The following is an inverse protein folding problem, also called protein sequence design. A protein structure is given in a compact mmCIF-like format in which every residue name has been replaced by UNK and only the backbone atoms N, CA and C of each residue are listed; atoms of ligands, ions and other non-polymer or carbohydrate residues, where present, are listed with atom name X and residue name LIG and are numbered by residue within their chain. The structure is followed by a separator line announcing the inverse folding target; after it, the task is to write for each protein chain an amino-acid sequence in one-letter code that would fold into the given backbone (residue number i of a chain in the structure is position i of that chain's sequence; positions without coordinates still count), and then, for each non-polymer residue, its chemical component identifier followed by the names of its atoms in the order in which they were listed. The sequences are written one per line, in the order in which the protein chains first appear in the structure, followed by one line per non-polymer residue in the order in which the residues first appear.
data_IF_775073596825
#
_entry.id   IF_775073596825
#
_cell.length_a   1.000
_cell.length_b   1.000
_cell.length_c   1.000
_cell.angle_alpha   90.00
_cell.angle_beta   90.00
_cell.angle_gamma   90.00
#
_symmetry.space_group_name_H-M   'P 1'
#
loop_
_entity.id
_entity.type
_entity.pdbx_description
1 polymer ?
#
# COMPACT_ATOMS: atom_id res chain seq x y z
N UNK A 1 28.12 -0.13 -14.63
CA UNK A 1 27.77 -1.30 -15.58
C UNK A 1 25.54 -1.40 -15.34
N UNK A 2 24.37 -1.71 -16.34
CA UNK A 2 23.75 -1.14 -15.84
C UNK A 2 22.78 -2.55 -16.28
N UNK A 3 22.09 -3.07 -15.67
CA UNK A 3 21.27 -4.16 -15.39
C UNK A 3 19.82 -3.60 -15.32
N UNK A 4 18.63 -4.13 -16.31
CA UNK A 4 17.43 -4.07 -15.87
C UNK A 4 16.44 -5.62 -15.96
N UNK A 5 16.15 -5.89 -14.96
CA UNK A 5 15.40 -7.66 -15.59
C UNK A 5 16.62 -8.39 -15.95
N UNK A 6 17.76 -8.42 -15.45
CA UNK A 6 18.64 -9.56 -15.81
C UNK A 6 19.42 -9.17 -16.90
N UNK A 7 18.80 -8.42 -18.10
CA UNK A 7 19.57 -7.95 -19.41
C UNK A 7 20.97 -6.37 -18.83
N UNK A 8 21.67 -6.76 -19.91
CA UNK A 8 22.60 -5.98 -19.63
C UNK A 8 22.32 -4.83 -20.73
N UNK A 9 21.92 -3.75 -20.44
CA UNK A 9 22.00 -2.05 -20.87
C UNK A 9 23.20 -1.11 -21.10
N UNK A 10 23.59 -1.33 -22.41
CA UNK A 10 24.83 -0.12 -22.48
C UNK A 10 23.39 1.28 -22.76
N UNK A 11 24.27 1.61 -21.64
CA UNK A 11 22.76 3.08 -21.84
C UNK A 11 24.28 3.90 -21.94
N UNK A 12 24.31 4.23 -23.01
CA UNK A 12 26.06 4.37 -23.97
C UNK A 12 26.82 5.47 -23.31
N UNK A 13 27.87 5.25 -23.21
CA UNK A 13 29.07 6.01 -22.38
C UNK A 13 29.32 7.67 -21.95
N UNK A 14 27.75 7.83 -21.24
CA UNK A 14 28.10 9.29 -20.66
C UNK A 14 28.41 9.12 -19.08
N UNK A 15 29.16 9.77 -18.81
CA UNK A 15 30.10 10.48 -17.88
C UNK A 15 28.91 10.75 -16.71
N UNK A 16 28.12 9.88 -16.41
CA UNK A 16 27.32 9.84 -15.54
C UNK A 16 28.50 10.62 -14.08
N UNK A 17 27.37 11.58 -13.59
CA UNK A 17 28.38 12.08 -12.50
C UNK A 17 27.95 11.23 -10.90
N UNK A 18 26.69 10.63 -10.73
CA UNK A 18 26.18 10.22 -10.09
C UNK A 18 25.12 9.40 -10.27
N UNK A 19 24.62 8.65 -9.08
CA UNK A 19 23.57 7.59 -9.68
C UNK A 19 22.02 7.87 -10.52
N UNK A 20 21.74 9.58 -9.55
CA UNK A 20 20.27 9.93 -10.45
C UNK A 20 20.55 9.98 -11.66
N UNK A 21 21.59 10.81 -12.09
CA UNK A 21 21.54 10.47 -13.52
C UNK A 21 21.62 9.08 -14.20
N UNK A 22 21.70 8.15 -13.43
CA UNK A 22 21.23 7.12 -14.34
C UNK A 22 20.06 6.29 -14.37
N UNK A 23 19.09 6.97 -13.10
CA UNK A 23 17.56 6.24 -13.08
C UNK A 23 17.14 7.54 -13.94
N UNK A 24 17.70 9.13 -14.09
CA UNK A 24 16.77 9.84 -15.31
C UNK A 24 16.98 9.25 -16.38
N UNK A 25 18.78 8.81 -16.45
CA UNK A 25 18.63 8.22 -18.33
C UNK A 25 17.59 7.01 -18.25
N UNK A 26 17.12 5.73 -17.01
CA UNK A 26 16.89 4.77 -18.18
C UNK A 26 14.98 5.16 -17.80
N UNK A 27 15.18 6.41 -16.98
CA UNK A 27 13.32 6.91 -17.60
C UNK A 27 13.00 7.60 -18.73
N UNK A 28 14.29 8.35 -18.98
CA UNK A 28 14.23 8.99 -20.59
C UNK A 28 14.29 8.26 -21.96
N UNK A 29 14.78 6.93 -21.43
CA UNK A 29 14.79 6.40 -22.65
C UNK A 29 13.69 5.11 -22.83
N UNK A 30 12.89 5.12 -21.80
CA UNK A 30 11.55 4.23 -21.79
C UNK A 30 11.68 3.09 -21.11
N UNK A 31 12.46 3.12 -20.49
CA UNK A 31 13.06 1.23 -20.18
C UNK A 31 11.72 1.01 -18.67
N UNK A 32 11.61 1.88 -18.30
CA UNK A 32 10.42 1.55 -17.35
C UNK A 32 8.61 2.43 -17.44
N UNK A 33 8.94 2.13 -18.87
CA UNK A 33 7.18 2.61 -19.31
C UNK A 33 6.46 1.26 -18.76
N UNK A 34 5.34 1.40 -18.09
CA UNK A 34 4.59 0.29 -17.53
C UNK A 34 5.13 -0.49 -16.77
N UNK A 35 5.96 -0.15 -15.99
CA UNK A 35 7.02 -1.03 -14.96
C UNK A 35 7.10 -0.32 -13.85
N UNK A 36 7.17 -0.71 -12.94
CA UNK A 36 7.39 -0.30 -11.26
C UNK A 36 8.65 -0.87 -10.65
N UNK A 37 9.60 -0.38 -10.18
CA UNK A 37 10.73 -0.19 -9.96
C UNK A 37 10.44 -0.92 -8.12
N UNK A 38 10.93 -2.52 -8.13
CA UNK A 38 10.47 -3.04 -6.84
C UNK A 38 11.98 -3.19 -5.92
N UNK A 39 13.38 -3.47 -6.78
CA UNK A 39 14.35 -3.71 -5.69
C UNK A 39 15.59 -2.43 -6.67
N UNK A 40 16.31 -2.51 -6.17
CA UNK A 40 17.60 -1.56 -7.05
C UNK A 40 18.59 -1.96 -5.86
N UNK A 41 19.49 -2.70 -6.25
CA UNK A 41 21.03 -3.01 -6.39
C UNK A 41 22.66 -2.34 -6.64
N UNK A 42 22.99 -2.07 -5.93
CA UNK A 42 24.39 -1.07 -6.47
C UNK A 42 25.46 -1.85 -6.21
N UNK A 43 26.25 -2.72 -6.60
CA UNK A 43 27.38 -3.33 -6.28
C UNK A 43 27.08 -4.41 -5.77
N UNK A 44 25.82 -5.00 -6.45
CA UNK A 44 25.26 -6.17 -5.37
C UNK A 44 24.66 -6.06 -4.02
N UNK A 45 24.51 -5.13 -3.57
CA UNK A 45 24.06 -4.65 -2.64
C UNK A 45 22.89 -3.79 -2.75
N UNK A 46 21.50 -4.18 -1.70
CA UNK A 46 20.42 -3.35 -2.19
C UNK A 46 20.38 -2.12 -1.46
N UNK A 47 19.68 -1.39 -2.51
CA UNK A 47 20.17 -0.08 -2.11
C UNK A 47 18.47 1.09 -2.16
N UNK A 48 18.67 1.69 -0.90
CA UNK A 48 17.40 2.42 -0.51
C UNK A 48 17.92 3.69 0.07
N UNK A 49 17.34 4.87 -0.28
CA UNK A 49 17.86 6.12 0.19
C UNK A 49 17.45 6.07 1.70
N UNK A 50 18.37 6.38 2.51
CA UNK A 50 18.20 6.24 3.77
C UNK A 50 18.07 8.03 4.24
N UNK A 51 18.20 9.16 3.31
CA UNK A 51 18.10 10.31 3.34
C UNK A 51 17.85 10.68 1.69
N UNK A 52 16.52 11.76 2.01
CA UNK A 52 16.24 12.38 0.17
C UNK A 52 17.34 12.56 -0.42
N UNK A 53 17.33 12.25 -1.83
CA UNK A 53 18.25 12.33 -3.05
C UNK A 53 19.97 12.15 -2.79
N UNK A 54 19.90 11.06 -1.52
CA UNK A 54 20.67 10.19 -0.89
C UNK A 54 22.03 9.94 -2.54
N UNK A 55 21.12 9.32 -3.68
CA UNK A 55 21.50 8.91 -5.45
C UNK A 55 22.08 10.23 -6.14
N UNK A 56 22.07 11.57 -5.30
CA UNK A 56 22.90 12.61 -5.95
C UNK A 56 24.09 12.52 -5.44
N UNK A 57 24.67 12.06 -4.26
CA UNK A 57 25.99 12.43 -3.46
C UNK A 57 26.46 10.95 -3.83
N UNK A 58 25.88 10.00 -4.49
CA UNK A 58 26.72 8.82 -4.94
C UNK A 58 27.65 9.21 -6.17
N UNK A 59 29.21 9.08 -6.09
CA UNK A 59 29.96 9.38 -7.34
C UNK A 59 29.78 8.10 -8.22
N UNK A 60 30.13 8.16 -9.28
CA UNK A 60 29.86 6.97 -9.89
C UNK A 60 31.16 6.31 -10.32
N UNK A 61 31.99 6.97 -9.95
CA UNK A 61 33.33 6.10 -9.66
C UNK A 61 33.69 5.10 -8.65
N UNK A 62 32.40 5.26 -7.77
CA UNK A 62 32.90 4.27 -6.26
C UNK A 62 31.68 3.02 -7.23
N UNK A 63 30.94 2.97 -7.62
CA UNK A 63 29.60 2.63 -8.89
C UNK A 63 29.95 1.56 -10.23
N UNK A 64 30.17 0.44 -9.42
CA UNK A 64 30.68 -1.10 -10.66
C UNK A 64 29.52 -1.45 -10.92
N UNK A 65 28.17 -1.92 -10.89
CA UNK A 65 26.97 -2.31 -11.32
C UNK A 65 25.98 -1.58 -10.66
N UNK A 66 24.87 -0.78 -11.20
CA UNK A 66 23.50 -0.71 -10.70
C UNK A 66 22.44 -1.86 -11.79
N UNK A 67 21.68 -2.48 -10.73
CA UNK A 67 20.76 -4.01 -11.06
C UNK A 67 19.38 -2.96 -10.57
N UNK A 68 18.55 -3.06 -11.39
CA UNK A 68 17.03 -2.34 -11.59
C UNK A 68 16.06 -3.52 -11.80
N UNK A 69 15.26 -4.03 -10.61
CA UNK A 69 14.28 -5.08 -10.79
C UNK A 69 13.50 -4.50 -10.55
N UNK A 70 12.34 -4.77 -11.70
CA UNK A 70 11.07 -3.82 -12.10
C UNK A 70 9.90 -5.62 -12.43
N UNK A 71 9.11 -4.85 -11.90
CA UNK A 71 7.52 -5.57 -12.56
C UNK A 71 6.54 -4.72 -13.17
N UNK A 72 5.88 -5.75 -14.11
CA UNK A 72 4.86 -4.54 -14.47
C UNK A 72 3.53 -4.23 -13.71
N UNK A 73 3.54 -2.66 -14.12
CA UNK A 73 2.33 -2.26 -13.32
C UNK A 73 0.83 -2.72 -12.40
N UNK A 74 0.27 -3.72 -13.43
CA UNK A 74 -0.72 -4.61 -13.32
C UNK A 74 0.03 -5.91 -12.58
N UNK A 75 0.60 -6.68 -12.91
CA UNK A 75 1.03 -7.98 -11.75
C UNK A 75 1.07 -6.91 -10.08
N UNK A 76 2.12 -5.85 -10.07
CA UNK A 76 2.35 -4.85 -8.80
C UNK A 76 1.05 -4.79 -7.98
N UNK A 77 -0.22 -4.13 -9.04
CA UNK A 77 -1.80 -4.49 -9.02
C UNK A 77 -2.08 -5.40 -8.16
N UNK A 78 -2.33 -6.81 -9.04
CA UNK A 78 -2.15 -7.53 -8.35
C UNK A 78 -1.85 -8.30 -6.99
N UNK A 79 -0.21 -7.94 -6.52
CA UNK A 79 0.33 -8.20 -5.29
C UNK A 79 -0.49 -7.41 -4.60
N UNK A 80 -0.56 -6.10 -4.53
CA UNK A 80 -1.50 -4.90 -3.80
C UNK A 80 -2.23 -5.79 -3.65
N UNK A 81 -3.37 -5.97 -4.36
CA UNK A 81 -4.69 -6.86 -4.13
C UNK A 81 -4.62 -8.15 -2.74
N UNK A 82 -2.95 -8.86 -2.93
CA UNK A 82 -3.02 -10.06 -1.82
C UNK A 82 -2.65 -9.43 -0.80
N UNK A 83 -2.00 -8.21 -0.79
CA UNK A 83 -1.45 -7.41 0.82
C UNK A 83 -2.53 -7.17 1.48
N UNK A 84 -3.65 -6.54 0.52
CA UNK A 84 -4.86 -5.54 1.19
C UNK A 84 -5.61 -7.05 2.01
N UNK A 85 -5.84 -8.16 1.34
CA UNK A 85 -6.49 -9.08 1.70
C UNK A 85 -6.01 -9.68 3.56
N UNK A 86 -4.47 -9.46 3.37
CA UNK A 86 -4.01 -9.05 4.85
C UNK A 86 -4.34 -8.49 5.95
N UNK A 87 -4.19 -7.04 4.92
CA UNK A 87 -4.33 -5.70 5.94
C UNK A 87 -6.48 -5.94 6.64
N UNK A 88 -6.91 -6.54 5.90
CA UNK A 88 -8.25 -7.05 6.52
C UNK A 88 -8.13 -7.66 7.45
N UNK A 89 -7.56 -8.74 7.63
CA UNK A 89 -7.15 -9.06 9.14
C UNK A 89 -6.70 -8.57 10.34
N UNK A 90 -5.64 -7.82 9.44
CA UNK A 90 -4.96 -7.03 10.73
C UNK A 90 -5.72 -5.82 11.53
N UNK A 91 -6.74 -5.17 10.24
CA UNK A 91 -7.95 -4.30 11.13
C UNK A 91 -8.81 -4.85 12.09
N UNK A 92 -9.05 -6.43 11.44
CA UNK A 92 -10.13 -7.07 12.25
C UNK A 92 -9.34 -7.31 13.65
N UNK A 93 -7.85 -7.94 13.59
CA UNK A 93 -7.50 -8.01 14.62
C UNK A 93 -7.22 -6.91 15.89
N UNK A 94 -7.00 -5.45 15.30
CA UNK A 94 -6.96 -4.41 15.51
C UNK A 94 -8.21 -3.65 16.03
N UNK A 95 -9.11 -3.96 15.77
CA UNK A 95 -10.26 -3.67 16.38
C UNK A 95 -10.98 -4.58 17.63
N UNK A 96 -10.64 -5.75 17.51
CA UNK A 96 -10.30 -6.58 18.53
C UNK A 96 -9.41 -6.74 19.69
N UNK A 97 -8.38 -6.16 19.68
CA UNK A 97 -7.49 -5.82 20.51
C UNK A 97 -8.17 -4.45 21.16
N UNK A 98 -8.38 -3.13 20.28
CA UNK A 98 -9.04 -2.30 20.96
C UNK A 98 -9.95 -2.49 22.01
N UNK A 99 -11.10 -3.02 21.62
CA UNK A 99 -12.26 -3.35 22.02
C UNK A 99 -12.00 -4.27 24.08
N UNK A 100 -10.99 -5.35 23.33
CA UNK A 100 -10.69 -5.74 24.91
C UNK A 100 -9.77 -5.11 25.42
N UNK A 101 -9.12 -3.96 25.41
CA UNK A 101 -8.92 -2.87 25.89
C UNK A 101 -9.32 -2.41 26.68
N UNK A 102 -10.33 -1.74 26.05
CA UNK A 102 -11.26 -0.67 26.73
C UNK A 102 -12.28 -1.50 27.48
N UNK A 103 -12.32 -2.87 27.58
CA UNK A 103 -13.26 -3.72 28.70
C UNK A 103 -12.16 -3.95 30.06
N UNK A 104 -11.05 -3.64 29.94
CA UNK A 104 -9.61 -3.64 31.08
C UNK A 104 -9.81 -2.80 31.49
N UNK A 105 -10.11 -1.65 30.94
CA UNK A 105 -10.11 0.17 31.84
C UNK A 105 -8.63 0.68 31.05
N UNK A 106 -7.70 -0.33 30.16
CA UNK A 106 -6.99 0.29 30.00
C UNK A 106 -6.96 1.21 29.10
N UNK A 107 -7.41 2.82 29.19
CA UNK A 107 -8.10 3.33 28.13
C UNK A 107 -6.66 4.28 27.71
N UNK A 108 -5.28 4.22 28.13
CA UNK A 108 -4.13 5.03 27.40
C UNK A 108 -3.29 4.00 26.45
N UNK A 109 -3.64 2.68 26.55
CA UNK A 109 -2.94 1.64 25.33
C UNK A 109 -4.65 1.66 24.54
N UNK A 110 -5.79 1.58 25.30
CA UNK A 110 -7.13 1.60 24.31
C UNK A 110 -6.71 2.38 23.22
N UNK A 111 -6.36 3.42 23.71
CA UNK A 111 -6.62 4.91 22.48
C UNK A 111 -5.29 5.37 21.68
N UNK A 112 -4.34 4.36 22.24
CA UNK A 112 -2.96 4.60 21.37
C UNK A 112 -3.53 3.47 20.03
N UNK A 113 -3.76 2.28 20.94
CA UNK A 113 -3.58 1.04 19.83
C UNK A 113 -5.21 0.81 18.79
N UNK A 114 -6.19 2.43 19.07
CA UNK A 114 -7.17 2.48 18.42
C UNK A 114 -7.07 3.83 17.24
N UNK A 115 -5.93 4.61 17.68
CA UNK A 115 -5.61 5.76 16.74
C UNK A 115 -4.59 4.77 15.84
N UNK A 116 -3.76 3.89 15.88
CA UNK A 116 -2.97 3.04 15.18
C UNK A 116 -4.44 2.15 14.32
N UNK A 117 -5.10 1.89 14.58
CA UNK A 117 -5.86 1.41 14.12
C UNK A 117 -6.81 2.01 13.05
N UNK A 118 -7.15 3.34 13.23
CA UNK A 118 -7.55 4.50 12.59
C UNK A 118 -6.65 4.89 10.93
N UNK A 119 -5.30 4.66 11.25
CA UNK A 119 -4.41 4.74 10.59
C UNK A 119 -4.17 3.59 9.34
N UNK A 120 -3.95 2.35 10.16
CA UNK A 120 -4.08 1.33 8.89
C UNK A 120 -5.19 1.25 7.90
N UNK A 121 -6.59 1.86 8.70
CA UNK A 121 -7.90 2.04 8.27
C UNK A 121 -8.21 3.22 6.55
N UNK A 122 -7.49 4.41 7.22
CA UNK A 122 -7.25 5.40 6.23
C UNK A 122 -6.33 5.07 4.95
N UNK A 123 -5.26 4.27 5.23
CA UNK A 123 -4.11 3.80 4.13
C UNK A 123 -4.44 2.56 3.51
N UNK A 124 -6.01 1.86 4.19
CA UNK A 124 -6.35 0.76 3.17
C UNK A 124 -7.36 1.27 2.23
N UNK A 125 -8.14 2.53 2.89
CA UNK A 125 -9.31 2.91 2.10
C UNK A 125 -8.59 3.78 0.96
N UNK A 126 -7.56 4.19 1.21
CA UNK A 126 -6.71 5.28 0.04
C UNK A 126 -6.25 4.42 -0.66
N UNK A 127 -5.32 3.11 -0.21
CA UNK A 127 -5.09 2.49 -1.49
C UNK A 127 -6.42 1.32 -2.25
N UNK A 128 -7.47 1.31 -1.78
CA UNK A 128 -8.44 0.65 -2.79
C UNK A 128 -9.41 1.76 -3.51
N UNK A 129 -8.79 3.10 -3.19
CA UNK A 129 -9.26 4.20 -3.91
C UNK A 129 -8.43 4.35 -5.27
N UNK A 130 -7.08 4.27 -5.05
CA UNK A 130 -6.30 4.39 -5.86
C UNK A 130 -6.14 3.36 -7.07
N UNK A 131 -6.60 1.75 -6.31
CA UNK A 131 -6.62 0.48 -7.26
C UNK A 131 -7.74 1.21 -8.44
N UNK A 132 -8.92 1.58 -7.53
CA UNK A 132 -10.47 1.99 -8.00
C UNK A 132 -9.84 2.41 -9.35
N UNK A 133 -9.57 4.01 -9.14
CA UNK A 133 -9.58 4.71 -10.36
C UNK A 133 -8.88 4.43 -11.30
N UNK A 134 -7.53 3.63 -10.86
CA UNK A 134 -6.57 3.30 -12.43
C UNK A 134 -7.51 2.06 -13.16
N UNK A 135 -7.77 1.23 -12.23
CA UNK A 135 -8.67 0.47 -13.29
C UNK A 135 -9.94 0.34 -13.48
N UNK A 136 -10.23 1.52 -13.79
CA UNK A 136 -11.84 1.61 -13.76
C UNK A 136 -12.88 1.15 -13.34
N UNK A 137 -12.80 0.70 -11.79
CA UNK A 137 -13.83 -0.20 -11.72
C UNK A 137 -14.83 0.28 -11.00
N UNK A 138 -16.01 0.45 -12.38
CA UNK A 138 -17.64 0.92 -11.91
C UNK A 138 -18.51 0.19 -11.29
N UNK A 139 -18.65 0.88 -10.27
CA UNK A 139 -20.18 0.59 -10.01
C UNK A 139 -20.04 -1.15 -9.26
N UNK A 140 -19.42 -1.53 -8.56
CA UNK A 140 -19.91 -2.44 -7.70
C UNK A 140 -20.89 -1.91 -6.69
N UNK A 141 -21.71 -2.61 -6.57
CA UNK A 141 -23.06 -2.79 -5.63
C UNK A 141 -22.51 -2.55 -3.87
N UNK A 142 -21.25 -3.72 -3.78
CA UNK A 142 -20.63 -3.81 -3.02
C UNK A 142 -19.87 -3.04 -2.45
N UNK A 143 -18.90 -2.87 -3.11
CA UNK A 143 -18.00 -1.67 -2.68
C UNK A 143 -18.31 0.05 -1.93
N UNK A 144 -19.73 0.03 -2.94
CA UNK A 144 -20.67 1.25 -2.39
C UNK A 144 -21.05 0.92 -1.20
N UNK A 145 -21.90 -0.03 -0.97
CA UNK A 145 -22.59 -0.79 0.53
C UNK A 145 -21.00 -0.75 1.57
N UNK A 146 -20.03 -1.22 1.18
CA UNK A 146 -19.36 -1.57 1.87
C UNK A 146 -18.90 -0.27 2.49
N UNK A 147 -18.39 0.60 1.29
CA UNK A 147 -18.07 2.46 1.61
C UNK A 147 -18.76 3.00 2.33
N UNK A 148 -20.86 3.13 2.07
CA UNK A 148 -21.14 3.33 2.90
C UNK A 148 -21.51 3.12 4.84
N UNK A 149 -21.00 1.84 4.50
CA UNK A 149 -21.27 0.94 6.04
C UNK A 149 -20.17 1.61 7.05
N UNK A 150 -18.93 1.58 6.08
CA UNK A 150 -17.80 2.38 6.98
C UNK A 150 -17.77 3.60 7.43
N UNK A 151 -18.66 4.75 6.58
CA UNK A 151 -18.61 5.94 6.71
C UNK A 151 -19.80 6.28 7.94
N UNK A 152 -21.02 5.43 7.57
CA UNK A 152 -21.81 5.67 9.02
C UNK A 152 -21.09 4.84 10.60
N UNK A 153 -20.10 3.79 10.25
CA UNK A 153 -19.50 3.53 11.19
C UNK A 153 -18.14 4.75 12.46
N UNK A 154 -17.93 5.48 11.07
CA UNK A 154 -16.73 5.49 11.98
C UNK A 154 -17.96 7.05 12.56
N UNK A 155 -18.60 7.70 11.86
CA UNK A 155 -19.36 8.65 12.44
C UNK A 155 -19.62 8.43 13.83
N UNK A 156 -19.98 7.22 14.10
CA UNK A 156 -20.62 6.70 15.19
C UNK A 156 -19.62 6.56 16.21
N UNK A 157 -18.77 5.61 15.69
CA UNK A 157 -17.54 5.58 16.72
C UNK A 157 -16.86 7.16 17.23
N UNK A 158 -16.78 8.19 16.43
CA UNK A 158 -16.48 9.78 16.35
C UNK A 158 -17.55 9.85 17.68
N UNK A 159 -18.53 10.12 17.38
CA UNK A 159 -19.82 10.49 18.48
C UNK A 159 -19.47 9.63 19.69
N UNK A 160 -19.34 8.49 19.92
CA UNK A 160 -18.79 7.89 21.05
C UNK A 160 -17.83 8.25 21.87
N UNK A 161 -16.48 8.23 20.89
CA UNK A 161 -15.60 8.48 21.21
C UNK A 161 -15.59 10.14 22.07
N UNK A 162 -15.93 10.77 21.25
CA UNK A 162 -16.45 12.22 21.77
C UNK A 162 -16.68 12.30 23.06
N UNK A 163 -17.71 11.43 23.67
CA UNK A 163 -18.73 11.03 24.97
C UNK A 163 -17.70 10.03 25.72
N UNK A 164 -16.55 9.92 25.47
CA UNK A 164 -15.64 9.13 26.25
C UNK A 164 -16.42 7.60 26.58
N UNK A 165 -17.54 7.24 25.94
CA UNK A 165 -17.98 5.64 26.49
C UNK A 165 -17.73 4.77 25.78
N UNK A 166 -16.66 4.18 26.32
CA UNK A 166 -15.67 3.08 26.13
C UNK A 166 -16.03 1.88 26.25
N UNK A 167 -17.17 1.45 26.66
CA UNK A 167 -17.87 0.31 26.46
C UNK A 167 -18.60 0.55 25.53
N UNK A 168 -19.34 1.18 25.02
CA UNK A 168 -20.57 1.19 23.79
C UNK A 168 -19.07 1.14 22.88
N UNK A 169 -17.78 2.43 22.71
CA UNK A 169 -17.14 2.10 21.52
C UNK A 169 -16.64 0.63 21.45
N UNK A 170 -16.04 -0.19 22.41
CA UNK A 170 -15.98 -1.61 22.62
C UNK A 170 -17.30 -2.19 21.69
N UNK A 171 -18.15 -2.10 21.90
CA UNK A 171 -18.89 -2.87 21.66
C UNK A 171 -19.44 -2.79 19.96
N UNK A 172 -19.22 -1.62 19.53
CA UNK A 172 -19.59 -0.84 18.18
C UNK A 172 -18.07 -1.69 17.52
N UNK A 173 -16.95 -1.70 18.11
CA UNK A 173 -15.77 -2.58 17.17
C UNK A 173 -16.15 -4.19 17.33
N UNK A 174 -16.54 -4.62 17.89
CA UNK A 174 -16.43 -5.89 18.23
C UNK A 174 -17.44 -6.53 17.31
N UNK A 175 -19.12 -5.69 17.61
CA UNK A 175 -20.11 -6.54 16.67
C UNK A 175 -20.74 -5.79 15.54
N UNK A 176 -20.14 -4.42 15.36
CA UNK A 176 -20.09 -3.84 14.20
C UNK A 176 -19.26 -3.56 13.04
N UNK A 177 -18.17 -2.90 13.56
CA UNK A 177 -17.16 -3.20 12.96
C UNK A 177 -16.06 -4.30 12.15
N UNK A 178 -16.20 -5.29 12.96
CA UNK A 178 -15.70 -6.47 12.23
C UNK A 178 -16.01 -7.26 11.70
N UNK A 179 -17.89 -7.41 11.50
CA UNK A 179 -18.02 -7.91 10.23
C UNK A 179 -18.17 -6.65 8.83
N UNK A 180 -18.66 -5.22 9.41
CA UNK A 180 -18.36 -4.23 8.01
C UNK A 180 -17.10 -4.57 7.21
N UNK A 181 -15.37 -4.44 8.62
CA UNK A 181 -14.14 -5.11 8.09
C UNK A 181 -13.96 -6.05 6.78
N UNK A 182 -14.93 -7.35 7.41
CA UNK A 182 -14.85 -8.70 7.00
C UNK A 182 -15.44 -8.50 5.59
N UNK A 183 -16.32 -7.57 5.14
CA UNK A 183 -17.09 -7.33 3.87
C UNK A 183 -16.14 -7.08 2.70
N UNK A 184 -15.05 -6.43 3.03
CA UNK A 184 -14.12 -5.59 2.35
C UNK A 184 -12.86 -6.62 1.81
N UNK A 185 -12.98 -7.80 2.07
CA UNK A 185 -12.43 -9.16 1.70
C UNK A 185 -13.36 -9.31 0.11
N UNK A 186 -14.27 -9.61 -0.27
CA UNK A 186 -15.25 -9.38 -1.10
C UNK A 186 -14.89 -8.21 -2.34
N UNK A 187 -14.84 -7.04 -2.05
CA UNK A 187 -14.09 -6.01 -2.26
C UNK A 187 -13.28 -6.18 -3.00
N UNK A 188 -12.01 -6.54 -2.50
CA UNK A 188 -10.51 -6.67 -2.69
C UNK A 188 -10.77 -7.99 -3.94
N UNK A 189 -11.45 -9.11 -3.81
CA UNK A 189 -11.76 -10.23 -4.50
C UNK A 189 -12.05 -9.51 -6.34
N UNK A 190 -12.92 -8.63 -6.23
CA UNK A 190 -13.56 -8.19 -7.40
C UNK A 190 -13.02 -7.17 -7.63
N UNK A 191 -11.99 -6.71 -7.04
CA UNK A 191 -10.54 -5.60 -7.79
C UNK A 191 -9.84 -6.48 -8.26
N UNK A 192 -9.44 -7.53 -7.84
CA UNK A 192 -8.33 -8.38 -7.94
C UNK A 192 -8.84 -9.15 -9.54
N UNK A 193 -9.83 -9.61 -9.51
CA UNK A 193 -10.26 -10.53 -10.55
C UNK A 193 -10.50 -9.19 -11.72
N UNK A 194 -10.93 -8.20 -11.72
CA UNK A 194 -10.96 -7.00 -12.81
C UNK A 194 -9.35 -6.99 -12.81
N UNK A 195 -8.46 -6.09 -12.85
CA UNK A 195 -7.11 -6.23 -12.81
C UNK A 195 -6.83 -7.53 -13.82
N UNK A 196 -6.73 -8.30 -13.25
CA UNK A 196 -6.58 -9.64 -14.23
C UNK A 196 -7.41 -10.19 -15.16
N UNK A 197 -8.36 -9.50 -15.39
CA UNK A 197 -9.49 -9.64 -17.14
C UNK A 197 -8.43 -8.33 -17.54
N UNK A 198 -8.45 -6.96 -16.81
CA UNK A 198 -7.75 -5.62 -18.06
C UNK A 198 -6.37 -6.19 -18.51
N UNK A 199 -5.22 -6.97 -17.44
CA UNK A 199 -4.19 -7.60 -17.67
C UNK A 199 -4.40 -8.74 -19.32
N UNK A 200 -5.72 -9.68 -19.37
CA UNK A 200 -5.86 -10.54 -20.39
C UNK A 200 -5.77 -9.71 -21.81
N UNK A 201 -6.71 -8.49 -21.65
CA UNK A 201 -6.66 -7.83 -23.42
C UNK A 201 -6.10 -7.20 -23.76
N UNK A 202 -4.70 -7.05 -23.22
CA UNK A 202 -3.32 -6.38 -23.68
C UNK A 202 -2.53 -7.56 -24.54
#
# INVERSE_FOLDING_TARGET
MIIIDGKQYDIGSHNFENLEQVFEKVLEDGHLEDRVVTNVAVNSEPFSEIYPHQAEDMEMADIQSVEITTMATNEMAVEITLELYKVVNIMAEGGKRVADLFRQADDAEALETYQDLIDVIRNFLTMVGVLRDEYSLKDYPEYASSAEAMNEMFTEMGNVLENEDWILLADLLEYEFLPAVEKWKKVIKQLRDDIRLTTREI
#
